data_IF_582252656411
#
_entry.id   IF_582252656411
#
_cell.length_a   1.000
_cell.length_b   1.000
_cell.length_c   1.000
_cell.angle_alpha   90.00
_cell.angle_beta   90.00
_cell.angle_gamma   90.00
#
_symmetry.space_group_name_H-M   'P 1'
#
loop_
_entity.id
_entity.type
_entity.pdbx_description
1 polymer ?
#
# COMPACT_ATOMS: atom_id res chain seq x y z
N UNK A 1 -4.15 -9.39 23.66
CA UNK A 1 -4.45 -8.20 24.25
C UNK A 1 -3.70 -6.62 23.65
N UNK A 2 -2.08 -6.82 23.49
CA UNK A 2 -1.91 -4.97 23.24
C UNK A 2 -2.26 -4.57 21.76
N UNK A 3 -2.26 -5.37 20.42
CA UNK A 3 -2.28 -4.93 19.08
C UNK A 3 -4.00 -4.63 19.35
N UNK A 4 -4.87 -4.90 20.03
CA UNK A 4 -6.24 -5.19 20.05
C UNK A 4 -6.50 -3.17 20.98
N UNK A 5 -5.56 -3.49 22.14
CA UNK A 5 -5.77 -2.18 22.63
C UNK A 5 -4.96 -0.98 21.36
N UNK A 6 -4.14 -1.14 20.77
CA UNK A 6 -3.57 -0.31 20.08
C UNK A 6 -4.54 0.09 18.75
N UNK A 7 -5.18 -0.55 18.41
CA UNK A 7 -6.44 -0.59 17.51
C UNK A 7 -7.12 0.46 17.91
N UNK A 8 -7.91 -0.07 19.14
CA UNK A 8 -8.89 0.94 19.88
C UNK A 8 -8.25 2.91 20.20
N UNK A 9 -7.04 2.34 20.59
CA UNK A 9 -6.55 3.87 20.69
C UNK A 9 -6.18 4.61 19.45
N UNK A 10 -5.58 4.02 18.48
CA UNK A 10 -5.54 4.67 17.32
C UNK A 10 -7.03 5.08 16.57
N UNK A 11 -8.18 4.32 16.77
CA UNK A 11 -9.46 5.40 16.46
C UNK A 11 -9.76 6.46 17.39
N UNK A 12 -9.42 6.43 18.61
CA UNK A 12 -9.64 7.41 19.65
C UNK A 12 -8.33 8.80 19.68
N UNK A 13 -7.78 8.16 19.18
CA UNK A 13 -6.55 9.36 18.51
C UNK A 13 -7.04 10.07 17.03
N UNK A 14 -7.51 9.49 16.16
CA UNK A 14 -8.29 10.07 14.83
C UNK A 14 -9.02 10.68 15.37
N UNK A 15 -9.98 10.18 16.54
CA UNK A 15 -11.66 10.66 16.62
C UNK A 15 -11.11 12.18 17.55
N UNK A 16 -9.68 11.88 18.38
CA UNK A 16 -10.01 13.63 19.38
C UNK A 16 -8.92 14.04 18.76
N UNK A 17 -8.19 13.85 17.37
CA UNK A 17 -7.21 14.68 16.68
C UNK A 17 -5.79 14.87 17.25
N UNK A 18 -5.76 13.97 18.43
CA UNK A 18 -4.56 13.85 19.34
C UNK A 18 -4.01 13.26 20.21
N UNK A 19 -2.78 12.86 20.67
CA UNK A 19 -2.10 12.01 21.62
C UNK A 19 -0.72 12.35 22.20
N UNK A 20 -0.44 11.44 23.27
CA UNK A 20 0.43 11.98 24.14
C UNK A 20 2.03 11.38 23.88
N UNK A 21 2.71 11.81 23.79
CA UNK A 21 4.31 11.85 23.39
C UNK A 21 4.83 12.53 24.58
N UNK A 22 5.67 11.04 25.54
CA UNK A 22 6.50 11.47 26.59
C UNK A 22 5.99 12.63 27.64
N UNK A 23 4.18 12.11 27.60
CA UNK A 23 3.29 13.68 28.49
C UNK A 23 3.13 14.72 27.98
N UNK A 24 3.78 14.56 27.10
CA UNK A 24 3.37 15.89 25.92
C UNK A 24 2.27 15.55 25.15
N UNK A 25 1.29 16.87 25.02
CA UNK A 25 0.18 16.64 24.06
C UNK A 25 0.69 16.91 23.07
N UNK A 26 0.26 16.13 21.65
CA UNK A 26 0.44 16.30 20.45
C UNK A 26 -0.52 16.81 19.23
N UNK A 27 -1.08 17.33 18.87
CA UNK A 27 -2.05 17.73 17.97
C UNK A 27 -1.90 16.80 16.70
N UNK A 28 -2.68 16.17 15.84
CA UNK A 28 -2.69 16.31 14.60
C UNK A 28 -3.07 17.09 13.58
N UNK A 29 -2.33 16.70 12.41
CA UNK A 29 -2.66 18.52 11.19
C UNK A 29 -3.99 18.44 10.69
N UNK A 30 -4.60 19.49 10.76
CA UNK A 30 -5.81 19.66 9.61
C UNK A 30 -5.96 18.78 8.81
N UNK A 31 -7.00 18.31 8.28
CA UNK A 31 -7.47 17.06 7.10
C UNK A 31 -8.73 16.46 7.08
N UNK A 32 -8.97 16.01 6.68
CA UNK A 32 -9.87 15.37 6.32
C UNK A 32 -9.75 13.71 5.95
N UNK A 33 -9.30 13.20 7.27
CA UNK A 33 -8.95 12.00 7.62
C UNK A 33 -10.05 10.94 7.17
N UNK A 34 -11.33 10.95 6.49
CA UNK A 34 -12.74 10.27 5.87
C UNK A 34 -12.72 10.12 4.82
N UNK A 35 -11.43 11.54 4.26
CA UNK A 35 -11.15 11.32 2.75
C UNK A 35 -10.54 10.05 1.51
N UNK A 36 -11.71 9.96 0.95
CA UNK A 36 -11.05 8.87 0.08
C UNK A 36 -11.85 8.85 -1.58
N UNK A 37 -10.76 8.47 -2.35
CA UNK A 37 -11.56 8.45 -3.70
C UNK A 37 -11.59 6.72 -4.21
N UNK A 38 -12.54 6.28 -4.64
CA UNK A 38 -13.04 5.39 -4.94
C UNK A 38 -12.64 4.68 -6.25
N UNK A 39 -11.87 3.74 -6.36
CA UNK A 39 -11.01 3.53 -7.79
C UNK A 39 -12.08 2.40 -8.17
N UNK A 40 -13.17 2.54 -8.99
CA UNK A 40 -13.86 0.93 -9.89
C UNK A 40 -12.95 0.38 -10.81
N UNK A 41 -13.30 -0.84 -10.79
CA UNK A 41 -12.51 -1.58 -12.55
C UNK A 41 -12.53 -0.92 -13.11
N UNK A 42 -13.52 -0.18 -13.55
CA UNK A 42 -14.12 0.48 -15.03
C UNK A 42 -12.93 1.43 -14.90
N UNK A 43 -12.99 2.50 -13.50
CA UNK A 43 -12.22 3.48 -14.05
C UNK A 43 -10.43 3.07 -13.72
N UNK A 44 -9.74 1.70 -13.45
CA UNK A 44 -8.34 0.97 -13.48
C UNK A 44 -8.73 0.51 -15.11
N UNK A 45 -9.80 0.35 -15.91
CA UNK A 45 -9.95 -0.32 -17.12
C UNK A 45 -9.30 1.56 -18.11
N UNK A 46 -10.31 2.24 -17.58
CA UNK A 46 -10.26 3.82 -18.17
C UNK A 46 -8.82 3.87 -18.46
N UNK A 47 -7.94 3.91 -17.02
CA UNK A 47 -6.60 4.51 -17.25
C UNK A 47 -5.81 3.71 -17.68
N UNK A 48 -6.36 2.45 -17.91
CA UNK A 48 -4.93 1.49 -18.72
C UNK A 48 -5.42 1.58 -20.16
N UNK A 49 -6.52 2.09 -20.64
CA UNK A 49 -6.63 2.91 -22.12
C UNK A 49 -6.12 3.84 -22.36
N UNK A 50 -5.84 4.67 -21.62
CA UNK A 50 -5.57 6.29 -21.51
C UNK A 50 -3.79 6.02 -22.36
N UNK A 51 -3.27 6.84 -23.03
CA UNK A 51 -1.92 7.49 -23.94
C UNK A 51 -1.01 7.84 -22.32
N UNK A 52 -0.23 7.34 -21.31
CA UNK A 52 0.79 7.85 -20.73
C UNK A 52 2.13 7.58 -21.03
N UNK A 53 2.15 8.01 -22.85
CA UNK A 53 3.50 8.17 -23.30
C UNK A 53 4.17 9.95 -23.00
N UNK A 54 3.17 10.50 -22.74
CA UNK A 54 3.52 12.29 -22.17
C UNK A 54 4.44 12.25 -20.85
N UNK A 55 3.95 11.34 -19.94
CA UNK A 55 4.02 10.89 -19.04
C UNK A 55 5.42 10.52 -18.13
N UNK A 56 5.85 10.21 -19.05
CA UNK A 56 6.69 9.36 -19.32
C UNK A 56 8.34 9.46 -19.55
N UNK A 57 8.36 10.34 -19.49
CA UNK A 57 9.55 11.43 -20.16
C UNK A 57 10.60 11.73 -19.71
N UNK A 58 10.74 11.59 -18.19
CA UNK A 58 11.53 11.84 -17.24
C UNK A 58 13.13 11.06 -17.37
N UNK A 59 13.65 10.88 -16.61
CA UNK A 59 14.82 9.81 -15.93
C UNK A 59 13.99 8.61 -15.12
N UNK A 60 14.92 7.41 -15.40
CA UNK A 60 14.50 6.47 -14.93
C UNK A 60 14.57 6.60 -12.79
N UNK A 61 13.32 6.54 -12.54
CA UNK A 61 13.43 6.51 -11.00
C UNK A 61 14.77 6.14 -10.35
N UNK A 62 15.23 6.53 -8.71
CA UNK A 62 16.00 6.02 -7.92
C UNK A 62 15.05 4.72 -7.42
N UNK A 63 15.40 3.49 -7.63
CA UNK A 63 14.74 2.24 -7.06
C UNK A 63 15.51 1.84 -5.72
N UNK A 64 14.97 1.58 -4.70
CA UNK A 64 15.62 1.00 -3.70
C UNK A 64 14.76 -0.18 -2.52
N UNK A 65 15.72 -0.94 -2.24
CA UNK A 65 14.97 -2.08 -1.03
C UNK A 65 15.73 -2.12 -0.19
N UNK A 66 14.61 -1.56 0.45
CA UNK A 66 14.78 -1.83 2.43
C UNK A 66 14.32 -2.75 2.73
N UNK A 67 14.85 -2.69 4.03
CA UNK A 67 14.38 -3.62 5.78
C UNK A 67 13.25 -3.04 6.58
N UNK A 68 13.30 -1.64 5.88
CA UNK A 68 12.25 -0.91 6.89
C UNK A 68 10.77 -1.07 6.69
N UNK A 69 9.72 -0.80 7.68
CA UNK A 69 8.46 -0.90 7.33
C UNK A 69 7.84 0.06 6.23
N UNK A 70 6.86 -0.25 5.95
CA UNK A 70 6.64 1.11 4.87
C UNK A 70 6.08 2.49 5.46
N UNK A 71 6.02 2.80 6.35
CA UNK A 71 5.73 4.20 6.98
C UNK A 71 7.11 4.80 7.33
N UNK A 72 7.58 3.84 7.73
CA UNK A 72 9.25 4.16 8.10
C UNK A 72 10.13 4.68 7.29
N UNK A 73 10.03 4.26 6.04
CA UNK A 73 10.59 4.67 4.64
C UNK A 73 9.35 5.71 4.01
N UNK A 74 8.06 5.90 4.19
CA UNK A 74 7.61 7.30 4.16
C UNK A 74 7.87 8.09 4.77
N UNK A 75 8.40 8.35 5.94
CA UNK A 75 8.71 9.27 6.66
C UNK A 75 10.10 10.49 6.14
N UNK A 76 10.84 9.64 5.43
CA UNK A 76 11.75 10.36 4.82
C UNK A 76 11.43 10.85 2.99
N UNK A 77 10.48 10.78 3.08
CA UNK A 77 9.89 11.13 1.20
C UNK A 77 9.12 12.56 1.75
N UNK A 78 9.11 13.44 0.70
CA UNK A 78 8.21 14.32 -0.16
C UNK A 78 7.17 14.19 -0.64
N UNK A 79 5.75 14.08 0.23
CA UNK A 79 4.46 13.66 -0.53
C UNK A 79 4.56 12.19 -0.88
N UNK A 80 4.82 10.77 0.19
CA UNK A 80 4.88 9.49 -0.51
C UNK A 80 3.14 9.06 -0.43
N UNK A 81 3.19 8.58 -1.97
CA UNK A 81 2.13 7.57 -1.82
C UNK A 81 2.57 5.97 -1.55
N UNK A 82 2.04 5.47 -0.22
CA UNK A 82 1.95 3.99 0.29
C UNK A 82 1.31 3.00 -0.15
N UNK A 83 1.94 1.69 -0.51
CA UNK A 83 0.81 0.82 -1.07
C UNK A 83 0.57 -0.05 0.50
N UNK A 84 -1.09 0.05 0.73
CA UNK A 84 -1.51 -0.62 1.89
C UNK A 84 -2.12 -2.42 1.08
N UNK A 85 -1.16 -3.25 1.79
CA UNK A 85 -1.63 -5.01 1.00
C UNK A 85 -3.04 -5.11 1.76
N UNK A 86 -3.97 -4.68 1.07
CA UNK A 86 -5.59 -4.63 1.53
C UNK A 86 -5.86 -6.27 1.53
N UNK A 87 -6.91 -6.33 2.41
CA UNK A 87 -7.81 -7.48 2.80
C UNK A 87 -8.93 -6.67 1.61
N UNK A 88 -9.30 -7.53 0.67
CA UNK A 88 -10.77 -7.47 -0.19
C UNK A 88 -12.08 -7.15 0.45
N UNK A 89 -12.15 -7.88 1.80
CA UNK A 89 -13.63 -8.00 2.26
C UNK A 89 -13.95 -7.02 3.19
N UNK A 90 -12.95 -6.77 3.90
CA UNK A 90 -12.97 -5.82 5.25
C UNK A 90 -12.39 -4.99 5.56
N UNK A 91 -12.50 -4.13 6.02
CA UNK A 91 -11.95 -2.22 6.27
C UNK A 91 -10.19 -2.77 7.11
N UNK A 92 -9.01 -2.52 6.97
CA UNK A 92 -8.20 -2.55 7.79
C UNK A 92 -7.69 -4.53 7.96
N UNK A 93 -8.87 -5.18 7.41
CA UNK A 93 -8.41 -6.47 7.73
C UNK A 93 -8.33 -6.89 8.72
N UNK A 94 -7.70 -8.26 9.85
CA UNK A 94 -8.05 -8.09 11.02
C UNK A 94 -7.72 -6.88 12.03
N UNK A 95 -7.50 -5.93 11.64
CA UNK A 95 -6.87 -5.20 13.01
C UNK A 95 -7.45 -4.70 14.19
N UNK A 96 -9.12 -4.75 14.34
CA UNK A 96 -9.84 -4.51 15.37
C UNK A 96 -9.82 -6.15 16.50
N UNK A 97 -8.98 -7.15 16.01
CA UNK A 97 -8.83 -8.44 16.53
C UNK A 97 -7.24 -8.71 16.51
N UNK A 98 -6.75 -7.50 16.39
CA UNK A 98 -4.97 -7.74 16.71
C UNK A 98 -4.10 -8.92 15.51
N UNK A 99 -4.50 -8.81 14.44
CA UNK A 99 -3.56 -9.52 13.29
C UNK A 99 -2.51 -8.21 12.99
N UNK A 100 -1.38 -8.83 12.66
CA UNK A 100 -0.07 -8.24 12.34
C UNK A 100 0.68 -8.30 11.48
N UNK A 101 -0.39 -8.17 9.93
CA UNK A 101 0.35 -7.87 8.87
C UNK A 101 0.04 -6.50 8.77
N UNK A 102 0.96 -6.06 7.38
CA UNK A 102 0.91 -4.71 7.20
C UNK A 102 -0.09 -3.85 7.20
N UNK A 103 -1.54 -4.05 6.30
CA UNK A 103 -2.59 -3.61 6.68
C UNK A 103 -2.52 -3.26 7.96
N UNK A 104 -2.82 -4.09 9.10
CA UNK A 104 -3.50 -4.10 10.27
C UNK A 104 -1.93 -3.23 11.02
N UNK A 105 -0.94 -2.78 10.61
CA UNK A 105 0.11 -2.20 11.32
C UNK A 105 -0.21 -0.88 10.66
N UNK A 106 -0.36 -0.44 9.33
CA UNK A 106 -0.82 0.80 8.86
C UNK A 106 -2.18 1.51 10.12
N UNK A 107 -2.93 0.61 9.64
CA UNK A 107 -4.19 1.19 10.84
C UNK A 107 -4.02 1.30 11.77
N UNK A 108 -3.25 0.69 12.69
CA UNK A 108 -2.45 1.06 14.50
C UNK A 108 -1.60 2.60 14.12
N UNK A 109 -0.77 2.25 12.91
CA UNK A 109 0.10 3.99 13.46
C UNK A 109 -0.23 4.95 12.40
N UNK A 110 -1.65 4.94 11.99
CA UNK A 110 -2.24 6.16 11.38
C UNK A 110 -3.80 6.39 11.30
N UNK A 111 -3.97 7.49 10.80
CA UNK A 111 -5.75 7.62 10.76
C UNK A 111 -6.44 6.68 9.20
N UNK A 112 -5.80 6.08 8.48
CA UNK A 112 -5.78 5.42 7.59
C UNK A 112 -7.21 4.77 7.63
N UNK A 113 -7.60 3.72 8.99
CA UNK A 113 -8.66 2.92 9.32
C UNK A 113 -10.18 3.95 8.62
N UNK A 114 -9.81 5.20 8.91
CA UNK A 114 -11.39 6.04 8.95
C UNK A 114 -11.69 6.28 7.83
N UNK A 115 -10.42 6.30 7.32
CA UNK A 115 -10.65 6.19 5.18
C UNK A 115 -11.10 5.36 5.00
N UNK A 116 -10.72 3.94 4.44
CA UNK A 116 -11.05 2.86 4.46
C UNK A 116 -12.34 2.14 4.87
N UNK A 117 -12.10 2.88 5.98
CA UNK A 117 -13.71 2.48 6.55
C UNK A 117 -14.52 3.36 6.81
N UNK A 118 -14.30 4.37 5.76
CA UNK A 118 -15.90 5.40 5.44
C UNK A 118 -16.80 5.04 4.52
N UNK A 119 -18.31 5.79 4.81
CA UNK A 119 -19.00 5.25 3.93
C UNK A 119 -18.83 5.17 2.53
N UNK A 120 -18.32 6.09 1.72
CA UNK A 120 -17.69 5.62 0.48
C UNK A 120 -16.80 4.72 -0.14
N UNK A 121 -16.17 4.49 0.94
CA UNK A 121 -14.79 3.12 0.87
C UNK A 121 -16.09 1.81 1.10
N UNK A 122 -17.22 1.69 1.61
CA UNK A 122 -17.42 0.65 1.55
C UNK A 122 -17.97 0.16 0.41
N UNK A 123 -17.93 0.61 -0.57
CA UNK A 123 -18.45 0.61 -2.04
C UNK A 123 -17.52 -0.99 -2.94
N UNK A 124 -16.13 -0.59 -2.76
CA UNK A 124 -15.10 -1.53 -2.55
C UNK A 124 -15.64 -3.01 -2.00
N UNK A 125 -15.41 -2.90 -0.75
CA UNK A 125 -16.32 -4.21 0.21
C UNK A 125 -17.06 -4.72 -0.05
N UNK A 126 -17.88 -4.32 -0.41
CA UNK A 126 -19.27 -4.65 -0.64
C UNK A 126 -19.31 -5.48 -2.08
N UNK A 127 -18.58 -4.45 -3.05
CA UNK A 127 -18.51 -5.20 -4.15
C UNK A 127 -17.73 -6.54 -4.31
N UNK A 128 -17.28 -6.79 -3.68
CA UNK A 128 -16.10 -7.90 -3.38
C UNK A 128 -17.09 -9.11 -2.53
N UNK A 129 -17.55 -8.37 -1.57
CA UNK A 129 -18.48 -9.59 -1.00
C UNK A 129 -19.80 -10.12 -1.67
N UNK A 130 -20.24 -9.45 -2.88
CA UNK A 130 -21.28 -9.75 -2.93
C UNK A 130 -20.82 -10.47 -4.48
N UNK A 131 -19.77 -9.95 -5.58
CA UNK A 131 -19.11 -10.30 -6.38
C UNK A 131 -17.87 -11.46 -6.40
N UNK A 132 -18.02 -12.49 -5.76
CA UNK A 132 -17.07 -13.41 -5.77
C UNK A 132 -16.03 -13.84 -6.87
N UNK A 133 -14.78 -13.66 -6.88
CA UNK A 133 -13.68 -13.64 -7.65
C UNK A 133 -12.86 -14.55 -7.68
N UNK A 134 -12.21 -15.41 -7.96
CA UNK A 134 -10.90 -16.37 -7.48
C UNK A 134 -9.88 -15.14 -6.99
N UNK A 135 -9.62 -14.00 -8.12
CA UNK A 135 -8.80 -13.40 -7.72
C UNK A 135 -9.05 -11.64 -7.21
N UNK A 136 -10.43 -11.21 -6.77
CA UNK A 136 -10.89 -10.60 -6.54
C UNK A 136 -11.03 -9.18 -7.31
N UNK A 137 -11.54 -8.50 -7.12
CA UNK A 137 -12.02 -7.29 -8.28
C UNK A 137 -10.53 -6.49 -8.46
N UNK A 138 -10.74 -5.32 -9.46
CA UNK A 138 -9.91 -4.37 -9.06
C UNK A 138 -9.65 -3.23 -8.91
N UNK A 139 -10.94 -3.24 -7.68
CA UNK A 139 -11.55 -1.58 -7.02
C UNK A 139 -9.99 -1.42 -6.32
N UNK A 140 -9.83 -0.63 -5.92
CA UNK A 140 -8.57 0.55 -5.36
C UNK A 140 -9.28 1.73 -4.12
N UNK A 141 -8.29 2.07 -2.83
CA UNK A 141 -9.01 3.11 -2.82
C UNK A 141 -7.93 3.72 -2.92
N UNK A 142 -7.97 5.35 -3.01
CA UNK A 142 -6.72 6.26 -2.72
C UNK A 142 -7.21 7.23 -1.65
N UNK A 143 -6.78 7.03 -0.51
CA UNK A 143 -6.51 7.96 0.79
C UNK A 143 -6.18 8.95 0.80
N UNK A 144 -5.72 10.34 0.54
CA UNK A 144 -5.13 11.58 0.05
C UNK A 144 -4.44 12.05 1.21
N UNK A 145 -5.24 11.83 2.73
CA UNK A 145 -4.73 12.87 3.98
C UNK A 145 -4.43 11.69 4.51
N UNK A 146 -3.91 10.73 4.90
CA UNK A 146 -3.35 9.98 6.00
C UNK A 146 -2.30 10.35 7.30
N UNK A 147 -2.82 10.79 8.28
CA UNK A 147 -1.48 11.38 9.18
C UNK A 147 -1.21 9.91 9.93
N UNK A 148 0.14 9.64 10.12
CA UNK A 148 0.85 8.66 10.89
C UNK A 148 1.40 9.08 11.90
N UNK A 149 1.14 8.77 13.09
CA UNK A 149 1.66 8.90 14.50
C UNK A 149 2.18 8.38 15.38
N UNK A 150 2.06 7.16 14.91
CA UNK A 150 2.78 5.55 15.81
C UNK A 150 3.63 5.08 14.60
N UNK A 151 5.27 4.32 15.55
CA UNK A 151 5.97 3.84 14.48
C UNK A 151 5.19 1.97 14.65
N UNK A 152 5.81 1.02 13.95
CA UNK A 152 5.14 0.17 13.56
C UNK A 152 5.43 -0.86 15.66
N UNK A 153 5.98 -0.39 16.41
CA UNK A 153 5.90 -1.07 17.37
C UNK A 153 5.11 -0.34 18.50
N UNK A 154 4.06 0.39 17.85
CA UNK A 154 2.74 1.08 18.18
C UNK A 154 3.18 2.34 19.31
N UNK A 155 4.74 2.92 19.30
CA UNK A 155 5.06 3.78 20.61
C UNK A 155 4.87 5.11 19.49
N UNK A 156 3.98 5.73 20.53
CA UNK A 156 3.94 7.48 19.33
C UNK A 156 5.17 8.79 19.05
N UNK A 157 4.95 8.73 18.00
CA UNK A 157 5.76 9.61 16.96
C UNK A 157 6.10 11.04 17.79
N UNK A 158 7.21 11.55 17.79
CA UNK A 158 7.36 12.73 18.58
C UNK A 158 6.53 13.88 17.56
N UNK A 159 6.76 13.36 16.06
CA UNK A 159 6.15 14.51 15.31
C UNK A 159 5.43 13.31 14.00
N UNK A 160 4.06 13.39 13.96
CA UNK A 160 3.29 13.33 13.23
C UNK A 160 3.63 13.60 12.09
N UNK A 161 3.25 12.85 10.63
CA UNK A 161 3.64 13.26 9.45
C UNK A 161 2.15 12.57 8.31
N UNK A 162 2.22 13.54 7.40
CA UNK A 162 1.15 13.02 6.36
C UNK A 162 1.89 12.04 5.29
N UNK A 163 1.29 10.69 4.46
CA UNK A 163 1.33 10.17 3.58
C UNK A 163 -0.16 9.96 2.73
N UNK A 164 -0.47 9.75 1.73
CA UNK A 164 -0.87 8.91 1.11
C UNK A 164 -0.90 7.75 0.90
N UNK A 165 -2.46 7.28 1.12
CA UNK A 165 -2.71 5.59 1.13
C UNK A 165 -2.98 5.15 -0.17
N UNK A 166 -2.96 4.03 -1.46
CA UNK A 166 -3.28 3.50 -2.17
C UNK A 166 -3.75 2.09 -1.64
N UNK A 167 -4.71 1.34 -1.17
CA UNK A 167 -5.03 0.33 -0.52
C UNK A 167 -5.70 -0.53 -1.85
N UNK A 168 -4.92 -1.62 -2.20
CA UNK A 168 -5.10 -2.59 -2.98
C UNK A 168 -4.64 -3.65 -2.97
N UNK A 169 -6.23 -4.92 -3.24
CA UNK A 169 -5.83 -6.04 -2.67
C UNK A 169 -4.86 -6.94 -3.94
N UNK A 170 -4.19 -8.21 -3.18
CA UNK A 170 -3.40 -8.87 -3.80
C UNK A 170 -4.29 -10.38 -4.64
N UNK A 171 -4.41 -11.11 -4.81
CA UNK A 171 -4.43 -12.61 -5.03
C UNK A 171 -4.75 -13.20 -4.45
N UNK A 172 -5.61 -13.57 -3.60
CA UNK A 172 -5.02 -14.81 -2.18
C UNK A 172 -5.01 -16.24 -2.43
N UNK A 173 -3.48 -16.63 -2.67
CA UNK A 173 -3.36 -18.09 -2.87
C UNK A 173 -3.57 -18.91 -2.21
N UNK A 174 -4.13 -18.43 -0.43
CA UNK A 174 -4.29 -19.03 0.63
C UNK A 174 -5.79 -19.32 0.92
N UNK A 175 -6.64 -18.88 0.24
CA UNK A 175 -7.82 -17.91 0.14
C UNK A 175 -8.63 -18.31 -1.59
N UNK A 176 -9.36 -17.13 -2.13
CA UNK A 176 -10.26 -17.48 -3.22
C UNK A 176 -8.75 -17.69 -4.28
N UNK A 177 -7.83 -17.23 -4.14
CA UNK A 177 -7.12 -17.52 -5.70
C UNK A 177 -6.35 -19.35 -5.32
N UNK A 178 -6.66 -19.87 -4.17
CA UNK A 178 -6.32 -21.37 -4.27
C UNK A 178 -6.38 -21.80 -5.64
N UNK A 179 -7.14 -22.19 -6.09
CA UNK A 179 -7.22 -23.05 -7.87
C UNK A 179 -6.88 -22.02 -8.82
N UNK A 180 -6.81 -21.14 -8.66
CA UNK A 180 -6.38 -20.18 -9.75
C UNK A 180 -4.88 -20.08 -10.45
N UNK A 181 -5.04 -20.18 -11.58
CA UNK A 181 -3.68 -20.55 -12.39
C UNK A 181 -2.29 -19.36 -12.07
N UNK A 182 -1.15 -19.69 -12.11
CA UNK A 182 -0.50 -19.10 -11.85
C UNK A 182 0.16 -17.72 -12.59
N UNK A 183 -0.57 -17.73 -13.93
CA UNK A 183 -0.79 -17.25 -15.16
C UNK A 183 -1.14 -15.79 -15.11
N UNK A 184 -2.55 -16.70 -14.42
CA UNK A 184 -3.80 -15.78 -13.98
C UNK A 184 -3.68 -14.76 -12.72
N UNK A 185 -2.95 -15.31 -11.68
CA UNK A 185 -2.08 -14.71 -10.94
C UNK A 185 -1.11 -13.61 -11.50
N UNK A 186 -0.48 -13.92 -11.77
CA UNK A 186 0.51 -13.18 -12.93
C UNK A 186 0.10 -12.26 -13.86
N UNK A 187 -0.64 -11.80 -14.27
CA UNK A 187 -1.91 -11.03 -14.95
C UNK A 187 -2.43 -9.92 -14.16
N UNK A 188 -3.30 -10.67 -13.04
CA UNK A 188 -3.63 -9.81 -12.49
C UNK A 188 -2.80 -9.08 -11.31
N UNK A 189 -1.67 -9.78 -10.82
CA UNK A 189 -0.53 -8.61 -10.51
C UNK A 189 -0.07 -7.76 -11.84
N UNK A 190 0.39 -7.86 -12.81
CA UNK A 190 0.56 -6.74 -13.96
C UNK A 190 -0.27 -5.90 -14.20
N UNK A 191 -1.76 -6.22 -13.92
CA UNK A 191 -2.68 -5.36 -14.13
C UNK A 191 -2.70 -3.99 -13.45
N UNK A 192 -2.88 -4.60 -11.73
CA UNK A 192 -2.98 -4.03 -10.79
C UNK A 192 -2.14 -2.92 -10.67
N UNK A 193 -0.73 -3.30 -10.69
CA UNK A 193 0.69 -2.62 -10.48
C UNK A 193 0.51 -1.49 -11.82
N UNK A 194 0.21 -1.65 -13.25
CA UNK A 194 -0.25 -0.61 -14.16
C UNK A 194 -0.77 0.11 -13.65
N UNK A 195 -2.55 -0.08 -13.03
CA UNK A 195 -3.13 0.36 -13.03
C UNK A 195 -2.45 1.72 -11.26
N UNK A 196 -2.18 1.18 -10.58
CA UNK A 196 -1.22 1.63 -9.34
C UNK A 196 -0.40 2.64 -9.77
N UNK A 197 0.26 2.58 -10.57
CA UNK A 197 1.56 3.26 -11.25
C UNK A 197 0.91 4.29 -11.99
N UNK A 198 -0.73 3.81 -12.91
CA UNK A 198 -0.89 5.34 -13.32
C UNK A 198 -1.70 6.07 -12.88
N UNK A 199 -2.54 5.27 -11.28
CA UNK A 199 -3.10 6.78 -10.58
C UNK A 199 -2.13 7.28 -9.67
N UNK A 200 -1.15 7.10 -9.09
CA UNK A 200 0.40 7.26 -8.68
C UNK A 200 0.81 9.04 -9.75
N UNK A 201 0.77 8.57 -11.23
CA UNK A 201 1.41 9.26 -11.90
C UNK A 201 0.34 10.51 -12.26
N UNK A 202 -0.98 9.99 -12.87
CA UNK A 202 -2.14 11.12 -12.86
C UNK A 202 -2.33 12.26 -11.56
N UNK A 203 -2.54 11.41 -10.44
CA UNK A 203 -1.97 11.99 -9.26
C UNK A 203 -1.12 13.04 -8.56
N UNK A 204 0.02 12.74 -9.36
CA UNK A 204 1.04 13.98 -9.02
C UNK A 204 1.82 13.20 -7.87
N UNK A 205 2.10 12.07 -8.14
CA UNK A 205 2.86 11.48 -7.03
C UNK A 205 4.20 11.17 -7.61
N UNK A 206 5.43 11.58 -7.01
CA UNK A 206 6.74 11.48 -7.31
C UNK A 206 7.45 10.17 -6.53
N UNK A 207 6.76 10.46 -5.21
CA UNK A 207 8.00 9.24 -4.05
C UNK A 207 6.46 7.96 -4.05
N UNK A 208 6.99 7.05 -4.55
CA UNK A 208 6.14 5.67 -3.94
C UNK A 208 6.85 4.24 -2.93
N UNK A 209 6.18 3.85 -1.99
CA UNK A 209 6.90 3.06 -0.93
C UNK A 209 5.55 2.05 -1.25
N UNK A 210 6.38 1.15 -1.87
CA UNK A 210 5.84 -0.47 -2.47
C UNK A 210 6.29 -1.32 -1.79
N UNK A 211 6.40 -3.00 -1.93
CA UNK A 211 6.73 -3.71 -1.25
C UNK A 211 6.58 -4.79 -1.82
N UNK A 212 6.81 -6.53 -1.01
CA UNK A 212 6.08 -7.73 -1.07
C UNK A 212 4.86 -7.89 -0.96
N UNK A 213 3.94 -6.91 -1.92
CA UNK A 213 2.71 -7.02 -1.87
C UNK A 213 2.21 -8.68 -2.26
N UNK A 214 1.20 -9.22 -1.14
CA UNK A 214 0.68 -9.90 -1.14
C UNK A 214 1.11 -11.36 -0.78
N UNK A 215 2.66 -11.40 -0.67
CA UNK A 215 3.99 -12.17 -0.67
C UNK A 215 4.09 -13.39 1.49
N UNK A 216 2.90 -12.36 2.02
CA UNK A 216 3.11 -12.77 3.00
C UNK A 216 1.98 -13.83 3.51
N UNK A 217 0.97 -13.05 4.34
CA UNK A 217 -0.54 -13.93 4.13
C UNK A 217 -0.97 -14.66 3.36
N UNK A 218 -0.80 -13.72 2.15
CA UNK A 218 -1.88 -14.57 1.07
C UNK A 218 -1.06 -15.28 -0.17
N UNK A 219 0.65 -15.66 0.25
CA UNK A 219 0.93 -16.49 -0.04
C UNK A 219 1.33 -16.83 -1.84
N UNK A 220 1.33 -15.25 -1.83
CA UNK A 220 2.31 -15.27 -3.39
C UNK A 220 3.63 -15.67 -3.53
N UNK A 221 4.49 -16.10 -4.39
CA UNK A 221 5.57 -16.05 -4.79
C UNK A 221 6.63 -14.73 -4.99
N UNK A 222 7.54 -14.27 -3.98
CA UNK A 222 7.75 -13.21 -4.16
C UNK A 222 8.60 -12.43 -5.02
N UNK A 223 9.31 -13.77 -5.33
CA UNK A 223 9.87 -13.33 -7.03
C UNK A 223 9.15 -13.26 -8.45
N UNK A 224 8.28 -13.77 -8.31
CA UNK A 224 7.10 -13.66 -9.25
C UNK A 224 6.74 -11.91 -9.44
N UNK A 225 6.29 -11.38 -8.21
CA UNK A 225 5.28 -10.33 -7.68
C UNK A 225 6.76 -9.08 -7.96
N UNK A 226 8.31 -9.35 -7.56
CA UNK A 226 9.03 -8.34 -7.91
C UNK A 226 8.95 -8.65 -9.19
N UNK A 227 9.23 -9.52 -9.99
CA UNK A 227 9.21 -9.41 -11.85
C UNK A 227 8.01 -8.53 -12.09
N UNK A 228 6.80 -8.72 -11.56
CA UNK A 228 6.05 -7.89 -12.41
C UNK A 228 6.03 -6.41 -11.84
N UNK A 229 6.50 -6.12 -10.92
CA UNK A 229 6.67 -4.72 -10.98
C UNK A 229 8.23 -4.42 -11.72
N UNK A 230 9.36 -4.96 -12.24
CA UNK A 230 10.22 -4.60 -12.61
C UNK A 230 9.40 -4.56 -14.35
N UNK A 231 8.77 -5.45 -14.63
CA UNK A 231 8.42 -5.32 -15.69
C UNK A 231 7.35 -4.20 -16.24
N UNK A 232 6.53 -3.56 -15.10
CA UNK A 232 5.81 -2.12 -14.81
C UNK A 232 6.97 -1.94 -14.81
N UNK A 233 8.17 -1.01 -14.08
CA UNK A 233 8.99 0.08 -13.40
C UNK A 233 9.67 0.43 -14.57
N UNK A 234 10.46 -0.91 -15.12
CA UNK A 234 11.57 -0.80 -15.86
C UNK A 234 10.84 -0.89 -17.56
N UNK A 235 10.53 -2.10 -17.80
CA UNK A 235 10.29 -2.71 -19.07
C UNK A 235 9.12 -1.59 -19.67
N UNK A 236 8.10 -1.79 -18.67
CA UNK A 236 7.43 -0.73 -19.44
C UNK A 236 7.39 1.18 -19.63
N UNK A 237 8.46 1.15 -18.57
CA UNK A 237 9.20 2.54 -18.53
C UNK A 237 8.12 3.30 -17.70
N UNK A 238 7.19 2.86 -16.56
CA UNK A 238 6.57 3.51 -15.68
C UNK A 238 7.71 4.66 -14.63
N UNK A 239 8.60 3.70 -14.50
CA UNK A 239 9.34 4.77 -13.25
C UNK A 239 10.29 6.29 -13.68
N UNK A 240 9.78 6.06 -14.83
CA UNK A 240 10.50 7.57 -15.71
C UNK A 240 9.26 8.87 -14.96
N UNK A 241 8.11 8.29 -14.94
CA UNK A 241 7.06 9.17 -14.07
C UNK A 241 7.15 9.81 -12.70
N UNK A 242 8.55 8.82 -11.88
CA UNK A 242 8.79 9.31 -10.39
C UNK A 242 10.15 9.40 -10.25
N UNK A 243 10.06 10.18 -8.88
CA UNK A 243 11.67 10.17 -8.52
C UNK A 243 12.12 9.21 -7.87
N UNK A 244 11.43 8.95 -6.99
CA UNK A 244 11.20 7.27 -6.02
C UNK A 244 10.78 6.12 -5.89
N UNK A 245 11.17 4.98 -5.87
CA UNK A 245 10.52 4.09 -5.54
C UNK A 245 11.24 2.95 -4.58
N UNK A 246 10.60 3.23 -3.25
CA UNK A 246 11.15 1.99 -2.35
C UNK A 246 10.01 1.02 -2.05
N UNK A 247 10.59 -0.24 -2.26
CA UNK A 247 10.55 -1.24 -1.74
C UNK A 247 10.63 -1.84 -0.35
N UNK A 248 9.77 -1.49 0.63
CA UNK A 248 10.11 -1.75 1.71
C UNK A 248 9.70 -3.11 2.29
N UNK A 249 10.36 -3.84 2.51
CA UNK A 249 10.08 -4.91 2.97
C UNK A 249 10.39 -5.77 4.12
N UNK A 250 9.63 -5.23 5.17
CA UNK A 250 9.86 -5.77 6.55
C UNK A 250 9.72 -7.17 7.04
N UNK A 251 10.30 -7.19 7.82
CA UNK A 251 10.75 -8.70 8.39
C UNK A 251 12.28 -9.08 8.63
N UNK A 252 12.22 -10.55 8.25
CA UNK A 252 13.53 -11.20 8.42
C UNK A 252 14.42 -10.56 6.78
N UNK A 253 15.84 -9.98 7.29
CA UNK A 253 16.50 -9.71 6.78
C UNK A 253 17.29 -11.12 5.45
N UNK A 254 17.40 -12.04 6.33
CA UNK A 254 17.72 -12.93 5.36
C UNK A 254 16.18 -14.34 4.80
N UNK A 255 15.34 -13.44 5.02
CA UNK A 255 13.79 -13.80 4.39
C UNK A 255 13.74 -14.02 3.01
N UNK A 256 12.95 -14.71 2.45
CA UNK A 256 12.63 -14.91 0.90
C UNK A 256 12.07 -13.50 -0.04
N UNK A 257 11.22 -12.98 0.99
CA UNK A 257 10.69 -11.86 0.16
C UNK A 257 12.02 -10.73 0.14
N UNK A 258 12.67 -10.18 1.02
CA UNK A 258 13.49 -9.22 0.80
C UNK A 258 15.02 -9.93 0.08
N UNK A 259 15.40 -11.01 -0.18
CA UNK A 259 15.80 -11.53 -1.25
C UNK A 259 15.40 -11.23 -2.05
N UNK A 260 14.36 -11.72 -2.68
CA UNK A 260 14.10 -11.77 -4.08
C UNK A 260 13.79 -10.27 -4.47
N UNK A 261 13.34 -9.58 -3.90
CA UNK A 261 13.27 -8.40 -3.92
C UNK A 261 14.83 -7.67 -4.82
N UNK A 262 16.01 -7.79 -3.42
CA UNK A 262 17.30 -7.66 -3.67
C UNK A 262 17.56 -8.22 -5.02
N UNK A 263 17.46 -9.53 -5.36
CA UNK A 263 17.69 -9.72 -6.80
C UNK A 263 17.34 -9.57 -7.75
N UNK A 264 16.17 -9.13 -7.58
CA UNK A 264 15.66 -8.34 -9.00
C UNK A 264 15.67 -6.81 -9.30
N UNK A 265 16.13 -6.02 -7.82
CA UNK A 265 16.71 -4.35 -8.23
C UNK A 265 17.54 -4.47 -7.41
N UNK A 266 18.40 -5.52 -6.75
CA UNK A 266 19.87 -4.90 -6.25
C UNK A 266 20.56 -4.70 -6.86
N UNK A 267 20.82 -5.40 -8.23
CA UNK A 267 22.05 -5.58 -9.32
C UNK A 267 21.81 -3.80 -10.34
N UNK A 268 21.17 -3.16 -9.51
CA UNK A 268 21.48 -2.06 -10.22
C UNK A 268 22.96 -0.86 -9.82
N UNK A 269 24.18 -1.76 -10.25
CA UNK A 269 24.53 -0.55 -10.50
C UNK A 269 24.57 0.23 -11.53
N UNK A 270 24.57 1.69 -11.44
CA UNK A 270 24.63 2.48 -13.04
C UNK A 270 24.41 1.80 -14.25
N UNK A 271 23.48 2.13 -15.30
CA UNK A 271 23.97 2.30 -16.85
C UNK A 271 24.66 1.89 -17.31
#
# INVERSE_FOLDING_TARGET
MKLIQAAREAIGITKARRYLWKGAERVLPEGDFEAVEVLSPECGAELLGRDFSGTLKGEMCRIEVTEEDSFLAASRLERPLVLNFANAHHPGGGFLIGARAQEEALCRGSTLYASISSEKAREMYRYNNTHPCAVESDFMLLSPEVCVFRDIACEPLERPFMASVITAPAPNRRGAALFASGNRIRETFLRRIRIILRVAADRGYRNLVLGAWGCGAFGNDPGMVAECFRTALVEEGFGRAFDMVVFAVYGNPDGPNLRAFREVFGGGGRP
#
